data_IF_903177703499
#
_entry.id   IF_903177703499
#
_cell.length_a   1.000
_cell.length_b   1.000
_cell.length_c   1.000
_cell.angle_alpha   90.00
_cell.angle_beta   90.00
_cell.angle_gamma   90.00
#
_symmetry.space_group_name_H-M   'P 1'
#
loop_
_entity.id
_entity.type
_entity.pdbx_description
1 polymer ?
#
# COMPACT_ATOMS: atom_id res chain seq x y z
N UNK A 1 -4.30 -29.92 -11.64
CA UNK A 1 -3.86 -30.11 -10.25
C UNK A 1 -4.13 -28.85 -9.19
N UNK A 2 -4.50 -29.79 -8.19
CA UNK A 2 -5.20 -28.98 -6.99
C UNK A 2 -4.11 -28.57 -5.78
N UNK A 3 -3.83 -26.92 -6.09
CA UNK A 3 -3.34 -25.98 -5.06
C UNK A 3 -3.10 -26.51 -3.55
N UNK A 4 -2.20 -27.43 -2.61
CA UNK A 4 -2.38 -27.62 -1.66
C UNK A 4 -1.82 -26.98 -0.45
N UNK A 5 -1.83 -25.30 -0.78
CA UNK A 5 -1.00 -24.62 0.44
C UNK A 5 -1.89 -23.12 0.75
N UNK A 6 -3.10 -23.56 0.44
CA UNK A 6 -3.95 -22.24 0.98
C UNK A 6 -4.71 -23.12 1.87
N UNK A 7 -4.68 -22.74 3.39
CA UNK A 7 -5.51 -22.96 4.15
C UNK A 7 -6.98 -23.57 3.63
N UNK A 8 -7.45 -24.28 3.97
CA UNK A 8 -9.23 -24.58 3.58
C UNK A 8 -9.42 -23.42 4.80
N UNK A 9 -9.88 -22.12 4.91
CA UNK A 9 -10.44 -20.67 5.53
C UNK A 9 -11.86 -21.84 5.49
N UNK A 10 -12.49 -22.15 4.54
CA UNK A 10 -14.35 -22.56 4.34
C UNK A 10 -14.34 -23.45 5.21
N UNK A 11 -13.55 -24.19 5.53
CA UNK A 11 -13.74 -25.94 6.43
C UNK A 11 -13.35 -25.15 7.85
N UNK A 12 -12.16 -24.23 8.38
CA UNK A 12 -11.84 -23.95 9.62
C UNK A 12 -12.66 -22.91 10.12
N UNK A 13 -13.14 -22.01 9.08
CA UNK A 13 -14.38 -20.85 9.48
C UNK A 13 -15.82 -21.85 9.69
N UNK A 14 -16.14 -22.63 9.11
CA UNK A 14 -17.64 -23.20 9.05
C UNK A 14 -17.40 -24.13 10.57
N UNK A 15 -16.48 -24.23 10.85
CA UNK A 15 -15.98 -24.76 12.20
C UNK A 15 -16.12 -23.89 13.51
N UNK A 16 -15.57 -23.21 13.27
CA UNK A 16 -15.34 -21.98 14.03
C UNK A 16 -16.59 -21.21 14.31
N UNK A 17 -17.43 -21.02 13.39
CA UNK A 17 -18.94 -20.32 13.29
C UNK A 17 -19.88 -21.21 13.61
N UNK A 18 -19.82 -22.66 14.35
CA UNK A 18 -21.13 -23.92 14.40
C UNK A 18 -20.66 -23.56 15.72
N UNK A 19 -19.17 -23.30 16.22
CA UNK A 19 -18.83 -23.43 17.99
C UNK A 19 -19.25 -22.31 18.47
N UNK A 20 -18.87 -20.91 17.73
CA UNK A 20 -19.64 -19.33 18.05
C UNK A 20 -21.22 -19.45 17.97
N UNK A 21 -22.14 -19.97 16.62
CA UNK A 21 -23.88 -20.22 16.79
C UNK A 21 -24.17 -20.56 18.23
N UNK A 22 -23.62 -21.97 18.49
CA UNK A 22 -23.74 -22.50 19.94
C UNK A 22 -23.78 -21.82 21.16
N UNK A 23 -22.84 -20.69 20.96
CA UNK A 23 -22.30 -19.62 22.06
C UNK A 23 -23.76 -18.07 22.06
N UNK A 24 -23.33 -17.61 20.55
CA UNK A 24 -24.56 -16.33 20.67
C UNK A 24 -25.43 -16.15 19.51
N UNK A 25 -26.00 -17.26 19.05
CA UNK A 25 -26.96 -17.50 18.33
C UNK A 25 -26.98 -17.53 16.81
N UNK A 26 -27.70 -17.55 16.13
CA UNK A 26 -27.47 -18.31 14.61
C UNK A 26 -27.23 -16.85 13.62
N UNK A 27 -28.22 -15.50 14.12
CA UNK A 27 -28.62 -14.71 13.37
C UNK A 27 -27.32 -14.22 12.74
N UNK A 28 -26.15 -13.55 13.73
CA UNK A 28 -25.16 -12.95 13.55
C UNK A 28 -24.16 -13.66 12.35
N UNK A 29 -24.13 -14.80 12.52
CA UNK A 29 -23.35 -15.79 11.64
C UNK A 29 -23.91 -15.25 10.53
N UNK A 30 -24.74 -14.83 9.71
CA UNK A 30 -25.25 -14.69 8.61
C UNK A 30 -24.42 -13.51 8.10
N UNK A 31 -24.33 -12.67 8.97
CA UNK A 31 -23.12 -11.32 8.91
C UNK A 31 -22.21 -10.92 9.20
N UNK A 32 -21.31 -11.94 9.65
CA UNK A 32 -19.83 -11.70 10.47
C UNK A 32 -19.39 -12.82 9.33
N UNK A 33 -20.05 -14.08 8.91
CA UNK A 33 -19.32 -15.09 7.97
C UNK A 33 -18.45 -14.78 6.81
N UNK A 34 -19.36 -13.74 6.00
CA UNK A 34 -18.57 -13.03 5.00
C UNK A 34 -17.64 -12.00 5.21
N UNK A 35 -17.73 -11.38 6.22
CA UNK A 35 -16.58 -10.23 6.96
C UNK A 35 -15.27 -11.17 7.06
N UNK A 36 -15.54 -12.66 7.58
CA UNK A 36 -14.20 -12.86 8.80
C UNK A 36 -13.57 -13.87 7.14
N UNK A 37 -14.77 -14.11 6.49
CA UNK A 37 -14.04 -14.86 5.32
C UNK A 37 -12.92 -13.89 4.54
N UNK A 38 -12.96 -12.89 3.70
CA UNK A 38 -12.69 -11.68 3.53
C UNK A 38 -10.87 -11.35 4.50
N UNK A 39 -11.44 -11.27 5.25
CA UNK A 39 -10.28 -10.92 6.59
C UNK A 39 -9.16 -12.52 6.67
N UNK A 40 -9.93 -13.33 6.33
CA UNK A 40 -8.43 -14.36 6.42
C UNK A 40 -8.09 -14.41 5.28
N UNK A 41 -8.90 -14.26 4.20
CA UNK A 41 -8.16 -14.21 2.13
C UNK A 41 -6.89 -13.09 2.31
N UNK A 42 -7.15 -11.56 3.06
CA UNK A 42 -6.57 -10.64 2.75
C UNK A 42 -5.20 -10.62 4.21
N UNK A 43 -5.20 -11.61 5.05
CA UNK A 43 -4.44 -11.99 5.95
C UNK A 43 -4.29 -11.22 7.40
N UNK A 44 -5.95 -10.38 7.11
CA UNK A 44 -6.01 -9.60 8.70
C UNK A 44 -6.09 -10.66 9.97
N UNK A 45 -6.08 -12.17 9.97
CA UNK A 45 -5.85 -12.82 11.21
C UNK A 45 -4.63 -13.11 11.48
N UNK A 46 -3.79 -13.04 10.32
CA UNK A 46 -2.33 -13.22 11.46
C UNK A 46 -1.92 -11.74 11.72
N UNK A 47 -2.14 -10.69 11.34
CA UNK A 47 -1.96 -9.75 12.24
C UNK A 47 -2.80 -9.43 13.46
N UNK A 48 -3.85 -10.16 13.46
CA UNK A 48 -4.22 -10.21 14.78
C UNK A 48 -3.82 -11.37 16.08
N UNK A 49 -3.04 -12.35 15.05
CA UNK A 49 -2.48 -13.48 15.74
C UNK A 49 -0.93 -12.61 16.39
N UNK A 50 -0.24 -11.70 15.52
CA UNK A 50 0.75 -11.45 15.98
C UNK A 50 0.68 -10.27 17.48
N UNK A 51 -0.55 -10.11 17.56
CA UNK A 51 -0.75 -9.02 19.04
C UNK A 51 -1.33 -10.52 20.08
N UNK A 52 -2.07 -11.43 19.56
CA UNK A 52 -2.21 -12.23 20.74
C UNK A 52 -2.21 -13.66 20.11
N UNK A 53 -1.25 -13.68 20.11
CA UNK A 53 -0.80 -15.20 20.13
C UNK A 53 -1.12 -16.23 20.65
N UNK A 54 -1.58 -16.33 21.40
CA UNK A 54 -2.37 -17.72 22.04
C UNK A 54 -3.39 -17.80 21.75
N UNK A 55 -4.58 -16.94 20.54
CA UNK A 55 -5.65 -17.08 20.27
C UNK A 55 -5.90 -17.89 19.37
N UNK A 56 -7.36 -18.07 18.70
CA UNK A 56 -7.57 -19.00 18.12
C UNK A 56 -8.50 -18.28 16.89
N UNK A 57 -9.02 -19.03 15.98
CA UNK A 57 -9.69 -18.59 14.93
C UNK A 57 -11.01 -18.08 15.55
N UNK A 58 -11.43 -19.03 16.84
CA UNK A 58 -13.15 -19.01 17.46
C UNK A 58 -12.89 -17.65 17.92
N UNK A 59 -11.99 -17.16 18.58
CA UNK A 59 -11.13 -15.92 19.29
C UNK A 59 -11.80 -15.19 18.43
N UNK A 60 -10.79 -14.92 17.38
CA UNK A 60 -11.02 -14.11 16.36
C UNK A 60 -12.75 -13.76 15.75
N UNK A 61 -13.47 -14.36 15.67
CA UNK A 61 -14.57 -14.78 15.25
C UNK A 61 -15.69 -14.14 16.22
N UNK A 62 -15.09 -14.28 17.13
CA UNK A 62 -15.91 -13.36 18.41
C UNK A 62 -15.51 -12.10 18.48
N UNK A 63 -14.53 -11.45 18.45
CA UNK A 63 -13.83 -10.09 18.38
C UNK A 63 -14.47 -9.70 16.85
N UNK A 64 -14.43 -10.04 15.82
CA UNK A 64 -15.17 -9.74 15.02
C UNK A 64 -16.71 -9.66 14.83
N UNK A 65 -17.05 -10.40 15.63
CA UNK A 65 -18.88 -10.21 15.78
C UNK A 65 -18.97 -9.08 17.31
N UNK A 66 -18.15 -8.86 18.05
CA UNK A 66 -18.26 -7.68 19.08
C UNK A 66 -18.48 -6.87 18.30
N UNK A 67 -17.02 -5.95 17.33
CA UNK A 67 -16.92 -5.17 16.42
C UNK A 67 -18.51 -4.67 15.37
N UNK A 68 -18.59 -5.81 14.82
CA UNK A 68 -20.21 -5.94 14.33
C UNK A 68 -20.94 -5.28 14.83
N UNK A 69 -21.41 -5.86 16.12
CA UNK A 69 -22.47 -5.35 17.22
C UNK A 69 -22.41 -3.67 17.20
N UNK A 70 -20.71 -3.30 17.65
CA UNK A 70 -20.41 -1.91 18.34
C UNK A 70 -21.18 -0.94 16.70
N UNK A 71 -20.52 -1.39 15.64
CA UNK A 71 -20.13 -0.59 14.34
C UNK A 71 -21.25 -0.71 13.25
N UNK A 72 -21.60 -1.63 13.12
CA UNK A 72 -22.64 -2.02 11.97
C UNK A 72 -23.55 -0.87 11.62
N UNK A 73 -24.27 -0.45 12.92
CA UNK A 73 -25.08 0.65 12.51
C UNK A 73 -24.66 2.05 11.66
N UNK A 74 -23.57 2.11 12.38
CA UNK A 74 -22.77 3.45 11.74
C UNK A 74 -22.30 3.22 10.48
N UNK A 75 -21.54 2.14 10.10
CA UNK A 75 -21.75 1.68 9.03
C UNK A 75 -22.91 2.11 7.77
N UNK A 76 -23.40 1.13 8.21
CA UNK A 76 -24.93 1.37 7.34
C UNK A 76 -25.14 2.90 7.47
N UNK A 77 -25.39 3.40 8.15
CA UNK A 77 -25.67 5.10 8.36
C UNK A 77 -24.56 6.20 7.21
N UNK A 78 -22.99 5.36 7.55
CA UNK A 78 -21.93 5.56 6.63
C UNK A 78 -21.94 5.70 5.03
N UNK A 79 -22.67 4.61 4.66
CA UNK A 79 -21.59 3.86 3.50
C UNK A 79 -23.35 3.50 2.70
N UNK A 80 -24.42 2.87 3.27
CA UNK A 80 -25.24 2.85 2.36
C UNK A 80 -26.48 4.05 2.49
N UNK A 81 -27.19 4.42 3.65
CA UNK A 81 -27.60 5.60 4.08
C UNK A 81 -27.23 7.03 3.25
N UNK A 82 -25.89 6.87 3.79
CA UNK A 82 -24.84 8.06 2.76
C UNK A 82 -25.37 9.22 4.20
N UNK A 83 -25.76 9.47 5.23
CA UNK A 83 -26.77 10.46 6.58
C UNK A 83 -25.80 11.67 5.74
N UNK A 84 -26.24 12.88 5.91
CA UNK A 84 -25.84 14.08 5.82
C UNK A 84 -24.93 14.75 6.82
N UNK A 85 -25.13 14.18 8.00
CA UNK A 85 -25.19 14.42 9.47
C UNK A 85 -23.61 13.73 9.94
N UNK A 86 -23.72 12.17 9.77
CA UNK A 86 -22.55 11.47 9.95
C UNK A 86 -21.59 12.12 8.95
N UNK A 87 -21.83 12.18 7.48
CA UNK A 87 -20.94 12.78 6.06
C UNK A 87 -19.89 13.70 6.55
N UNK A 88 -20.77 15.02 7.50
CA UNK A 88 -20.34 16.25 7.47
C UNK A 88 -19.75 15.90 8.49
N UNK A 89 -19.77 15.29 10.34
CA UNK A 89 -18.91 15.26 10.75
C UNK A 89 -17.66 14.32 10.50
N UNK A 90 -17.90 13.35 9.71
CA UNK A 90 -16.55 13.08 9.29
C UNK A 90 -15.45 13.63 8.39
N UNK A 91 -16.33 13.75 7.45
CA UNK A 91 -15.54 15.31 6.50
C UNK A 91 -14.95 16.18 7.05
N UNK A 92 -15.25 16.81 8.63
CA UNK A 92 -14.71 17.72 9.22
C UNK A 92 -13.54 16.95 9.73
N UNK A 93 -14.02 15.77 10.48
CA UNK A 93 -12.72 15.09 11.91
C UNK A 93 -11.59 14.88 10.67
N UNK A 94 -12.06 14.36 9.43
CA UNK A 94 -10.84 13.96 8.50
C UNK A 94 -10.06 15.28 7.92
N UNK A 95 -10.65 16.47 7.66
CA UNK A 95 -9.65 17.45 7.47
C UNK A 95 -9.27 17.65 8.63
N UNK A 96 -9.25 17.80 10.03
CA UNK A 96 -8.46 17.89 11.06
C UNK A 96 -7.15 16.66 11.12
N UNK A 97 -7.75 15.85 10.67
CA UNK A 97 -6.63 14.59 11.02
C UNK A 97 -5.67 14.67 9.44
N UNK A 98 -6.07 15.60 8.34
CA UNK A 98 -5.24 15.95 7.18
C UNK A 98 -4.42 16.69 7.37
N UNK A 99 -5.05 17.97 8.48
CA UNK A 99 -4.57 19.34 8.54
C UNK A 99 -2.93 18.84 9.55
N UNK A 100 -3.44 18.10 10.75
CA UNK A 100 -1.71 17.35 11.46
C UNK A 100 -1.16 16.48 10.61
N UNK A 101 -1.37 15.82 9.60
CA UNK A 101 -0.63 14.92 8.98
C UNK A 101 0.38 15.82 7.85
N UNK A 102 -0.14 16.77 6.96
CA UNK A 102 0.37 18.14 6.48
C UNK A 102 1.41 18.73 7.32
N UNK A 103 1.06 19.38 8.23
CA UNK A 103 2.01 19.80 9.72
C UNK A 103 3.35 18.97 10.04
N UNK A 104 3.30 17.89 9.87
CA UNK A 104 4.33 16.91 10.12
C UNK A 104 5.21 17.01 8.81
N UNK A 105 5.23 17.55 8.16
CA UNK A 105 6.36 17.95 6.90
C UNK A 105 6.73 16.45 5.97
N UNK A 106 5.78 15.56 6.50
CA UNK A 106 6.29 14.35 5.81
C UNK A 106 6.03 14.42 4.24
N UNK A 107 5.01 14.96 3.59
CA UNK A 107 4.46 14.87 2.46
C UNK A 107 4.63 16.54 2.14
N UNK A 108 5.07 16.81 1.07
CA UNK A 108 5.17 18.08 -0.24
C UNK A 108 4.14 18.36 -0.69
N UNK A 109 2.93 18.41 0.35
CA UNK A 109 1.38 18.88 0.02
C UNK A 109 1.31 20.36 1.19
N UNK A 110 0.34 21.00 0.87
CA UNK A 110 -0.08 22.49 0.60
C UNK A 110 -1.08 22.28 1.89
N UNK A 111 -0.69 23.24 3.08
CA UNK A 111 -2.38 23.02 4.35
C UNK A 111 -3.75 23.26 3.76
N UNK A 112 -3.57 23.90 2.51
CA UNK A 112 -4.58 24.39 2.20
C UNK A 112 -5.70 22.87 0.91
N UNK A 113 -4.51 22.14 0.81
CA UNK A 113 -5.22 20.30 0.39
C UNK A 113 -5.90 19.72 1.32
N UNK A 114 -5.50 19.72 2.37
CA UNK A 114 -6.65 19.12 3.32
C UNK A 114 -7.82 18.82 3.51
N UNK A 115 -8.74 19.96 2.50
CA UNK A 115 -10.03 19.88 2.73
C UNK A 115 -10.12 18.32 1.03
N UNK A 116 -9.23 18.44 0.39
CA UNK A 116 -9.54 17.55 -0.94
C UNK A 116 -8.83 16.30 -0.88
N UNK A 117 -8.11 16.37 0.85
CA UNK A 117 -7.19 14.96 1.04
C UNK A 117 -8.78 14.54 1.64
N UNK A 118 -9.58 15.28 2.42
CA UNK A 118 -10.62 15.04 3.65
C UNK A 118 -11.26 14.09 2.28
N UNK A 119 -12.03 15.17 1.47
CA UNK A 119 -13.12 14.38 0.22
C UNK A 119 -12.96 13.16 -0.24
N UNK A 120 -11.32 13.20 -0.30
CA UNK A 120 -10.80 11.77 -1.79
C UNK A 120 -10.68 10.48 -0.72
N UNK A 121 -10.21 10.55 0.85
CA UNK A 121 -10.53 9.58 2.15
C UNK A 121 -12.20 9.11 2.16
N UNK A 122 -13.22 10.09 2.28
CA UNK A 122 -14.34 9.78 2.12
C UNK A 122 -15.09 8.91 1.04
N UNK A 123 -14.02 9.56 -0.23
CA UNK A 123 -14.58 8.64 -1.51
C UNK A 123 -14.14 7.46 -1.00
N UNK A 124 -13.10 7.01 -0.90
CA UNK A 124 -12.47 5.78 -0.70
C UNK A 124 -13.47 5.18 0.54
N UNK A 125 -13.80 5.88 1.79
CA UNK A 125 -14.60 5.28 2.95
C UNK A 125 -15.71 4.56 2.45
N UNK A 126 -16.42 5.28 1.55
CA UNK A 126 -17.88 5.04 0.72
C UNK A 126 -17.90 3.49 0.72
N UNK A 127 -16.92 3.48 -0.05
CA UNK A 127 -16.78 1.94 -1.39
C UNK A 127 -15.86 0.69 -0.02
N UNK A 128 -15.03 1.32 0.70
CA UNK A 128 -14.19 0.02 1.40
C UNK A 128 -14.73 -0.54 2.05
N UNK A 129 -14.53 -2.08 2.06
CA UNK A 129 -14.86 -3.25 2.58
C UNK A 129 -14.58 -2.37 4.31
N UNK A 130 -15.17 -2.24 5.34
CA UNK A 130 -14.83 -2.29 6.33
C UNK A 130 -14.92 -4.02 7.35
N UNK A 131 -13.28 -4.00 7.75
CA UNK A 131 -12.71 -5.21 8.19
C UNK A 131 -13.68 -5.68 9.53
N UNK A 132 -14.20 -4.94 10.35
CA UNK A 132 -15.03 -5.26 11.88
C UNK A 132 -14.44 -5.66 12.47
N UNK A 133 -12.29 -5.68 12.31
CA UNK A 133 -11.68 -6.27 13.16
C UNK A 133 -10.65 -5.26 13.92
N UNK A 134 -10.77 -3.85 14.20
CA UNK A 134 -10.19 -2.15 14.18
C UNK A 134 -11.95 -1.84 14.62
N UNK A 135 -11.66 -0.64 15.34
CA UNK A 135 -12.64 0.18 15.48
C UNK A 135 -12.23 1.13 14.17
N UNK A 136 -13.35 2.00 13.95
CA UNK A 136 -13.82 2.91 12.79
C UNK A 136 -12.56 3.82 12.20
N UNK A 137 -12.24 5.13 13.58
CA UNK A 137 -10.97 5.80 13.58
C UNK A 137 -9.80 5.25 13.28
N UNK A 138 -9.24 3.91 13.75
CA UNK A 138 -7.88 3.71 13.28
C UNK A 138 -7.65 3.40 11.71
N UNK A 139 -9.05 2.93 11.09
CA UNK A 139 -9.20 2.09 9.76
C UNK A 139 -9.49 3.44 9.36
N UNK A 140 -9.94 4.55 9.34
CA UNK A 140 -10.41 5.92 9.06
C UNK A 140 -8.78 6.30 8.81
N UNK A 141 -8.02 7.20 9.85
CA UNK A 141 -6.87 7.34 9.62
C UNK A 141 -6.09 6.55 8.77
N UNK A 142 -5.51 5.29 8.59
CA UNK A 142 -5.09 4.38 7.31
C UNK A 142 -5.51 4.89 6.47
N UNK A 143 -6.83 4.71 5.53
CA UNK A 143 -6.95 5.12 4.46
C UNK A 143 -6.81 7.03 4.50
N UNK A 144 -7.10 7.50 4.90
CA UNK A 144 -6.35 8.78 5.06
C UNK A 144 -5.42 9.17 4.37
N UNK A 145 -4.19 8.14 5.74
CA UNK A 145 -2.46 8.31 5.46
C UNK A 145 -2.45 7.84 4.21
N UNK A 146 -2.95 6.84 3.56
CA UNK A 146 -3.02 6.41 2.20
C UNK A 146 -3.28 7.76 0.63
N UNK A 147 -4.41 8.47 1.05
CA UNK A 147 -4.63 9.00 0.40
C UNK A 147 -3.76 10.40 0.46
N UNK A 148 -3.31 11.17 1.75
CA UNK A 148 -1.87 11.98 1.30
C UNK A 148 -0.81 11.02 0.68
N UNK A 149 -0.58 10.11 1.33
CA UNK A 149 0.77 9.41 -0.11
C UNK A 149 0.25 9.15 -1.30
N UNK A 150 -0.76 9.15 -1.77
CA UNK A 150 -0.98 8.85 -3.27
C UNK A 150 -1.12 10.23 -3.68
N UNK A 151 -2.02 11.07 -3.28
CA UNK A 151 -1.74 12.69 -3.95
C UNK A 151 -0.49 13.14 -4.15
N UNK A 152 0.53 13.16 -2.82
CA UNK A 152 1.82 13.17 -2.90
C UNK A 152 2.95 12.60 -3.52
N UNK A 153 2.09 11.34 -3.91
CA UNK A 153 3.17 10.82 -5.58
C UNK A 153 2.63 11.34 -6.31
N UNK A 154 1.42 11.99 -7.01
CA UNK A 154 0.94 12.62 -8.17
C UNK A 154 1.13 14.05 -8.32
N UNK A 155 1.32 14.72 -7.07
CA UNK A 155 1.99 15.73 -6.80
C UNK A 155 3.47 15.85 -7.33
N UNK A 156 4.24 14.98 -6.56
CA UNK A 156 5.36 14.88 -7.82
C UNK A 156 5.54 14.20 -9.29
N UNK A 157 4.79 13.67 -9.18
CA UNK A 157 4.68 13.32 -11.22
C UNK A 157 4.29 14.42 -11.87
N UNK A 158 3.49 15.27 -11.07
CA UNK A 158 3.21 16.58 -11.58
C UNK A 158 4.20 17.46 -11.45
N UNK A 159 4.40 17.57 -10.66
CA UNK A 159 6.09 18.84 -10.93
C UNK A 159 7.47 17.92 -11.47
N UNK A 160 7.51 16.63 -11.93
CA UNK A 160 8.66 16.66 -12.78
C UNK A 160 8.00 16.68 -14.22
N UNK A 161 6.72 16.46 -14.30
CA UNK A 161 6.18 16.82 -15.53
C UNK A 161 5.98 17.91 -15.79
N UNK A 162 5.80 19.11 -14.82
CA UNK A 162 6.10 20.61 -15.14
C UNK A 162 7.54 21.55 -15.36
N UNK A 163 8.51 20.18 -14.59
CA UNK A 163 9.77 20.82 -14.53
C UNK A 163 10.44 20.42 -15.88
N UNK A 164 9.60 19.37 -16.90
CA UNK A 164 10.18 18.81 -18.29
C UNK A 164 9.71 20.13 -18.84
N UNK A 165 8.58 20.35 -18.83
CA UNK A 165 7.36 21.62 -20.11
C UNK A 165 8.16 23.64 -19.90
N UNK A 166 8.88 23.40 -18.36
CA UNK A 166 9.04 24.62 -18.34
C UNK A 166 10.81 24.75 -18.69
N UNK A 167 11.51 23.64 -18.68
CA UNK A 167 13.07 23.14 -19.82
C UNK A 167 12.77 23.81 -21.24
N UNK A 168 11.90 23.84 -21.64
CA UNK A 168 11.65 23.62 -23.33
C UNK A 168 11.90 25.29 -23.93
N UNK A 169 11.90 26.42 -22.82
CA UNK A 169 12.19 27.86 -22.98
C UNK A 169 13.60 28.29 -22.74
N UNK A 170 14.67 27.30 -23.01
CA UNK A 170 16.21 27.81 -23.06
C UNK A 170 17.36 27.08 -22.24
N UNK A 171 18.24 27.31 -22.52
CA UNK A 171 19.09 26.92 -24.14
C UNK A 171 19.24 25.05 -24.29
N UNK A 172 18.68 25.10 -25.48
CA UNK A 172 18.97 23.50 -25.83
C UNK A 172 18.67 22.55 -25.46
N UNK A 173 17.90 21.70 -26.12
CA UNK A 173 17.25 20.19 -25.38
C UNK A 173 18.27 19.00 -25.21
N UNK A 174 19.23 18.81 -26.08
CA UNK A 174 20.15 17.30 -26.72
C UNK A 174 21.23 17.29 -25.08
N UNK A 175 21.65 18.19 -24.71
CA UNK A 175 22.31 18.37 -23.04
C UNK A 175 21.49 17.16 -21.93
N UNK A 176 20.42 17.48 -21.37
CA UNK A 176 19.19 17.09 -20.82
C UNK A 176 18.49 15.64 -20.86
N UNK A 177 18.32 15.50 -22.34
CA UNK A 177 18.04 14.22 -22.72
C UNK A 177 19.24 13.24 -23.12
N UNK A 178 20.47 13.25 -23.25
CA UNK A 178 21.20 12.61 -22.58
C UNK A 178 21.80 12.20 -21.54
N UNK A 179 21.24 13.56 -20.37
CA UNK A 179 21.54 12.52 -19.11
C UNK A 179 20.43 11.71 -18.62
N UNK A 180 18.99 12.28 -18.88
CA UNK A 180 17.62 11.66 -18.53
C UNK A 180 18.12 10.23 -19.43
N UNK A 181 18.17 10.08 -20.46
CA UNK A 181 18.72 8.82 -21.09
C UNK A 181 19.47 8.33 -20.22
N UNK A 182 20.28 8.90 -19.79
CA UNK A 182 21.76 7.86 -19.53
C UNK A 182 21.35 7.47 -17.99
N UNK A 183 20.27 8.00 -17.38
CA UNK A 183 20.23 7.75 -15.94
C UNK A 183 19.02 6.70 -15.88
N UNK A 184 18.21 6.65 -16.82
CA UNK A 184 16.85 5.56 -17.08
C UNK A 184 17.78 4.52 -17.99
N UNK A 185 18.81 4.91 -18.49
CA UNK A 185 19.46 3.39 -19.17
C UNK A 185 20.12 2.81 -18.14
N UNK A 186 21.12 3.87 -17.19
CA UNK A 186 21.44 3.20 -15.58
C UNK A 186 20.83 2.20 -14.77
N UNK A 187 19.78 3.20 -14.82
CA UNK A 187 19.01 2.38 -13.96
C UNK A 187 17.98 1.32 -14.32
N UNK A 188 17.89 0.56 -15.16
CA UNK A 188 17.39 -0.43 -16.34
C UNK A 188 18.66 -1.37 -16.28
N UNK A 189 19.67 -0.67 -16.66
CA UNK A 189 20.94 -1.78 -16.70
C UNK A 189 21.24 -2.38 -14.89
N UNK A 190 20.84 -1.53 -14.22
CA UNK A 190 21.14 -2.21 -12.56
C UNK A 190 20.36 -3.20 -12.48
N UNK A 191 18.95 -2.95 -12.85
CA UNK A 191 17.81 -4.18 -12.70
C UNK A 191 17.82 -5.34 -13.41
N UNK A 192 18.59 -5.07 -15.08
CA UNK A 192 19.00 -6.08 -15.93
C UNK A 192 20.39 -6.79 -15.12
N UNK A 193 21.01 -6.22 -14.52
CA UNK A 193 22.14 -6.86 -13.65
C UNK A 193 22.53 -6.78 -12.40
N UNK A 194 20.68 -7.47 -11.61
CA UNK A 194 20.48 -8.03 -10.74
C UNK A 194 20.74 -9.52 -10.32
N UNK A 195 21.48 -10.37 -9.20
CA UNK A 195 22.06 -10.92 -9.66
C UNK A 195 20.62 -12.09 -9.29
N UNK A 196 19.22 -11.71 -8.72
CA UNK A 196 18.02 -12.52 -8.49
C UNK A 196 17.42 -12.46 -9.18
N UNK A 197 16.93 -13.03 -9.77
CA UNK A 197 16.03 -12.83 -11.07
C UNK A 197 14.83 -12.99 -10.39
N UNK A 198 14.03 -13.42 -9.02
CA UNK A 198 12.78 -12.93 -8.67
C UNK A 198 12.56 -11.90 -8.26
N UNK A 199 13.95 -11.10 -7.67
CA UNK A 199 13.90 -9.56 -7.33
C UNK A 199 13.65 -8.71 -8.67
N UNK A 200 14.36 -9.35 -9.43
CA UNK A 200 14.34 -8.54 -11.23
C UNK A 200 12.51 -8.87 -11.41
N UNK A 201 12.27 -9.71 -11.25
CA UNK A 201 11.03 -10.21 -11.92
C UNK A 201 9.64 -9.25 -11.15
N UNK A 202 10.28 -9.03 -9.63
CA UNK A 202 8.87 -8.47 -9.24
C UNK A 202 8.92 -6.57 -9.37
N UNK A 203 10.36 -6.51 -9.74
CA UNK A 203 10.36 -5.06 -9.66
C UNK A 203 9.53 -4.59 -10.94
N UNK A 204 9.61 -5.72 -12.37
CA UNK A 204 9.20 -5.32 -13.69
C UNK A 204 7.65 -5.20 -13.42
N UNK A 205 6.91 -6.62 -12.96
CA UNK A 205 5.70 -6.33 -12.79
C UNK A 205 5.13 -5.41 -11.89
N UNK A 206 6.03 -4.83 -10.47
CA UNK A 206 5.14 -3.56 -9.92
C UNK A 206 5.13 -2.43 -10.53
N UNK A 207 6.56 -2.09 -10.97
CA UNK A 207 7.04 -0.95 -11.46
C UNK A 207 7.05 -0.39 -12.94
N UNK A 208 6.61 -1.70 -13.72
CA UNK A 208 6.98 -1.09 -14.87
C UNK A 208 5.01 -2.00 -15.82
N UNK A 209 4.93 -3.11 -15.18
CA UNK A 209 3.06 -3.15 -15.50
C UNK A 209 1.99 -2.73 -14.48
N UNK A 210 2.86 -1.97 -13.47
CA UNK A 210 1.60 -1.11 -12.46
C UNK A 210 1.26 -1.87 -11.40
N UNK A 211 1.36 -3.74 -11.30
CA UNK A 211 0.34 -4.34 -10.58
C UNK A 211 0.58 -3.76 -9.33
N UNK A 212 -0.41 -4.32 -8.38
CA UNK A 212 -0.38 -4.52 -7.22
C UNK A 212 0.56 -5.80 -6.51
N UNK A 213 0.63 -6.00 -5.17
CA UNK A 213 1.03 -7.29 -4.26
C UNK A 213 0.07 -7.91 -4.84
N UNK A 214 -1.61 -8.09 -4.54
CA UNK A 214 -2.16 -8.92 -4.59
C UNK A 214 -2.31 -9.57 -6.10
N UNK A 215 -2.42 -8.73 -6.82
CA UNK A 215 -2.11 -9.36 -8.90
C UNK A 215 -0.82 -10.12 -8.53
N UNK A 216 0.56 -9.44 -8.19
CA UNK A 216 1.59 -10.23 -8.55
C UNK A 216 1.81 -11.47 -7.72
N UNK A 217 1.04 -11.49 -6.61
CA UNK A 217 1.02 -13.04 -5.93
C UNK A 217 0.62 -14.09 -6.60
N UNK A 218 -0.23 -14.51 -7.44
CA UNK A 218 -0.53 -15.09 -8.50
C UNK A 218 0.65 -15.37 -9.36
N UNK A 219 0.96 -14.56 -10.12
CA UNK A 219 2.22 -14.25 -10.98
C UNK A 219 3.47 -15.40 -10.58
N UNK A 220 3.64 -14.17 -9.39
CA UNK A 220 5.23 -15.33 -8.92
C UNK A 220 5.24 -16.20 -7.94
N UNK A 221 4.07 -16.51 -7.69
CA UNK A 221 3.64 -17.72 -6.78
C UNK A 221 4.10 -17.89 -5.67
N UNK A 222 4.57 -16.25 -5.11
CA UNK A 222 4.72 -16.33 -3.60
C UNK A 222 4.08 -15.50 -2.78
N UNK A 223 3.74 -16.03 -1.19
CA UNK A 223 3.06 -15.19 -0.27
C UNK A 223 3.37 -13.90 -0.42
N UNK A 224 2.53 -12.79 -0.17
CA UNK A 224 2.12 -11.51 -0.15
C UNK A 224 3.56 -10.81 0.95
N UNK A 225 3.75 -11.84 2.23
CA UNK A 225 4.58 -11.50 2.86
C UNK A 225 6.12 -11.90 2.25
N UNK A 226 6.45 -12.76 1.32
CA UNK A 226 7.67 -12.65 0.52
C UNK A 226 7.66 -11.76 -0.25
N UNK A 227 6.78 -11.58 -0.99
CA UNK A 227 6.68 -10.37 -1.72
C UNK A 227 6.83 -9.12 -1.25
N UNK A 228 6.38 -8.66 0.00
CA UNK A 228 6.99 -7.30 0.94
C UNK A 228 8.64 -7.74 1.36
N UNK A 229 8.99 -9.05 1.69
CA UNK A 229 10.72 -8.62 1.60
C UNK A 229 10.91 -9.01 0.27
N UNK A 230 10.61 -9.81 -0.61
CA UNK A 230 11.05 -9.43 -2.11
C UNK A 230 11.30 -7.98 -2.58
N UNK A 231 10.42 -7.39 -2.54
CA UNK A 231 10.40 -5.76 -2.69
C UNK A 231 11.27 -5.06 -1.98
N UNK A 232 11.30 -5.25 -0.95
CA UNK A 232 12.69 -4.71 0.27
C UNK A 232 13.93 -5.29 -0.30
N UNK A 233 14.22 -6.12 -0.35
CA UNK A 233 15.70 -6.97 -0.62
C UNK A 233 15.91 -6.40 -2.33
N UNK A 234 15.02 -6.34 -2.81
CA UNK A 234 15.01 -6.25 -4.87
C UNK A 234 15.16 -4.38 -4.81
N UNK A 235 15.24 -3.62 -3.74
CA UNK A 235 15.23 -2.12 -3.51
C UNK A 235 16.74 -2.05 -2.90
N UNK A 236 17.14 -2.38 -1.83
CA UNK A 236 18.41 -2.20 -1.15
C UNK A 236 19.75 -3.13 -2.24
N UNK A 237 19.18 -4.06 -3.50
CA UNK A 237 19.89 -4.59 -4.22
C UNK A 237 20.59 -3.33 -5.33
N UNK A 238 19.00 -2.89 -5.79
CA UNK A 238 19.60 -1.92 -7.15
C UNK A 238 20.09 -0.42 -6.53
N UNK A 239 19.59 -0.25 -5.06
CA UNK A 239 20.30 1.19 -4.27
C UNK A 239 22.34 0.51 -4.50
N UNK A 240 22.08 -0.69 -3.85
CA UNK A 240 23.89 -1.46 -4.13
C UNK A 240 24.52 -1.16 -5.77
N UNK A 241 23.99 -1.92 -6.56
CA UNK A 241 24.06 -2.22 -7.71
C UNK A 241 24.20 -0.42 -8.33
N UNK A 242 23.40 0.15 -8.05
CA UNK A 242 23.34 1.78 -8.66
C UNK A 242 24.40 2.48 -8.02
N UNK A 243 24.54 3.01 -6.78
CA UNK A 243 26.38 2.91 -5.55
C UNK A 243 26.85 2.34 -6.48
N UNK A 244 27.39 1.32 -6.61
CA UNK A 244 28.71 0.59 -7.24
C UNK A 244 28.92 1.37 -8.88
N UNK A 245 28.16 1.34 -9.25
CA UNK A 245 28.34 1.93 -10.84
C UNK A 245 28.44 3.36 -10.27
N UNK A 246 28.00 4.18 -9.71
CA UNK A 246 28.43 5.38 -9.72
C UNK A 246 29.46 5.48 -8.51
N UNK A 247 30.50 5.12 -8.15
CA UNK A 247 31.89 5.15 -7.74
C UNK A 247 32.75 4.44 -8.87
N UNK A 248 32.40 3.50 -9.83
CA UNK A 248 33.42 3.20 -10.34
C UNK A 248 33.53 3.93 -11.90
N UNK A 249 32.11 5.06 -11.78
CA UNK A 249 32.42 5.81 -12.99
C UNK A 249 33.30 7.09 -12.88
N UNK A 250 33.37 7.49 -10.93
CA UNK A 250 33.86 8.72 -10.73
C UNK A 250 35.23 7.94 -10.25
N UNK A 251 35.76 6.33 -10.14
CA UNK A 251 37.00 6.29 -9.57
C UNK A 251 38.10 6.32 -11.21
N UNK A 252 37.14 5.78 -12.53
CA UNK A 252 37.66 5.83 -13.79
C UNK A 252 38.06 7.11 -14.47
N UNK A 253 36.98 8.22 -13.84
CA UNK A 253 36.88 9.72 -14.23
C UNK A 253 38.06 10.31 -13.30
N UNK A 254 38.34 9.96 -12.33
CA UNK A 254 39.90 10.19 -11.69
C UNK A 254 40.92 9.73 -12.18
N UNK A 255 41.16 8.45 -12.63
CA UNK A 255 42.07 8.01 -13.42
C UNK A 255 42.67 8.45 -15.10
N UNK A 256 41.61 9.05 -15.79
CA UNK A 256 41.68 9.44 -16.82
C UNK A 256 42.38 11.28 -16.67
N UNK A 257 41.91 11.94 -15.81
CA UNK A 257 43.03 13.34 -15.33
C UNK A 257 43.94 13.15 -14.88
N UNK A 258 44.13 12.49 -14.56
CA UNK A 258 46.02 11.94 -13.96
C UNK A 258 46.89 11.81 -14.72
N UNK A 259 46.25 11.59 -16.44
CA UNK A 259 46.71 11.09 -17.20
C UNK A 259 47.52 11.99 -18.84
N UNK A 260 46.13 13.32 -18.46
CA UNK A 260 46.31 14.45 -19.21
C UNK A 260 47.57 15.80 -18.65
N UNK A 261 47.26 15.40 -17.34
CA UNK A 261 48.30 16.68 -16.51
C UNK A 261 49.83 15.74 -16.54
N UNK A 262 50.43 15.14 -17.67
CA UNK A 262 51.65 14.64 -17.40
C UNK A 262 52.30 15.47 -18.90
#
# INVERSE_FOLDING_TARGET
MTDLTSPDWNAQLDKALRLFARKRGCDLVKHIRPIVLANLKIGRFNYYLKRHPEHQLTDYVDYVADHYQQWAAYIILLQQTRSDQIWRLLHSKLTVWARHYLSSGKYNLAQGEAEDIAHEAMLVLITARFPYDTHFDPWARRILRNTCAQMHRKAKEVAELREQQQSEQGPTPVRKLEESVAIHQDLLRSIETMSNPDRQRFLLLHYYQDLSFAEIQPIMNKTLSALYKLHFDALEEVREIYNRQGQEGKASSLTIRRRTAA
#
